data_IF_047715995696
#
_entry.id   IF_047715995696
#
_cell.length_a   1.000
_cell.length_b   1.000
_cell.length_c   1.000
_cell.angle_alpha   90.00
_cell.angle_beta   90.00
_cell.angle_gamma   90.00
#
_symmetry.space_group_name_H-M   'P 1'
#
loop_
_entity.id
_entity.type
_entity.pdbx_description
1 polymer ?
#
# COMPACT_ATOMS: atom_id res chain seq x y z
N UNK A 1 -20.19 9.12 13.75
CA UNK A 1 -18.52 8.29 13.59
C UNK A 1 -18.80 7.13 13.61
N UNK A 2 -20.19 6.49 13.41
CA UNK A 2 -20.09 4.47 13.11
C UNK A 2 -20.19 5.09 11.60
N UNK A 3 -21.16 5.20 10.98
CA UNK A 3 -21.06 6.28 9.25
C UNK A 3 -19.61 6.38 8.63
N UNK A 4 -19.00 7.78 9.45
CA UNK A 4 -17.16 8.10 9.42
C UNK A 4 -16.31 6.71 9.08
N UNK A 5 -16.49 5.87 10.07
CA UNK A 5 -15.93 4.53 10.44
C UNK A 5 -16.16 3.79 9.18
N UNK A 6 -17.51 3.48 8.68
CA UNK A 6 -17.93 2.78 7.74
C UNK A 6 -17.65 3.22 6.57
N UNK A 7 -17.38 4.66 6.07
CA UNK A 7 -17.24 4.86 4.95
C UNK A 7 -15.69 5.04 5.11
N UNK A 8 -14.75 5.34 5.79
CA UNK A 8 -13.46 4.77 5.85
C UNK A 8 -12.80 3.51 5.30
N UNK A 9 -13.63 2.64 5.93
CA UNK A 9 -13.69 1.03 5.85
C UNK A 9 -13.47 0.82 4.35
N UNK A 10 -14.97 1.37 3.79
CA UNK A 10 -15.75 1.34 2.21
C UNK A 10 -14.48 1.67 1.30
N UNK A 11 -14.10 2.85 2.02
CA UNK A 11 -13.16 3.49 0.86
C UNK A 11 -12.00 2.63 0.80
N UNK A 12 -11.34 2.12 2.43
CA UNK A 12 -10.22 1.25 2.60
C UNK A 12 -9.96 0.39 1.64
N UNK A 13 -11.68 -0.78 1.98
CA UNK A 13 -11.65 -2.06 0.61
C UNK A 13 -11.62 -1.30 -0.51
N UNK A 14 -12.16 -0.78 -0.97
CA UNK A 14 -12.10 -0.53 -2.39
C UNK A 14 -10.20 -0.32 -2.62
N UNK A 15 -10.32 0.83 -2.09
CA UNK A 15 -8.50 0.79 -2.47
C UNK A 15 -7.42 -0.75 -2.38
N UNK A 16 -7.94 -1.57 -1.35
CA UNK A 16 -7.39 -2.55 -1.38
C UNK A 16 -7.14 -3.60 -2.73
N UNK A 17 -8.61 -3.37 -3.09
CA UNK A 17 -8.50 -4.16 -4.54
C UNK A 17 -8.13 -3.40 -5.91
N UNK A 18 -8.01 -2.31 -5.73
CA UNK A 18 -7.26 -1.68 -6.83
C UNK A 18 -6.20 -2.89 -7.45
N UNK A 19 -5.86 -2.85 -8.64
CA UNK A 19 -5.10 -3.52 -9.54
C UNK A 19 -3.78 -4.15 -9.36
N UNK A 20 -2.96 -3.25 -8.70
CA UNK A 20 -1.69 -3.43 -8.02
C UNK A 20 -1.75 -4.17 -6.66
N UNK A 21 -2.11 -3.74 -6.02
CA UNK A 21 -2.76 -4.64 -4.75
C UNK A 21 -3.00 -6.18 -5.25
N UNK A 22 -4.66 -6.28 -6.01
CA UNK A 22 -4.68 -7.51 -6.90
C UNK A 22 -3.30 -8.51 -6.89
N UNK A 23 -2.59 -7.72 -8.18
CA UNK A 23 -1.67 -8.43 -8.54
C UNK A 23 -0.41 -8.51 -7.59
N UNK A 24 -0.26 -8.27 -6.26
CA UNK A 24 0.98 -8.36 -5.68
C UNK A 24 0.20 -9.59 -4.42
N UNK A 25 -1.07 -9.31 -4.20
CA UNK A 25 -1.57 -10.98 -3.60
C UNK A 25 -1.70 -11.90 -4.44
N UNK A 26 -2.02 -12.08 -5.94
CA UNK A 26 -2.18 -13.11 -6.68
C UNK A 26 -0.64 -13.82 -6.76
N UNK A 27 0.09 -12.97 -7.21
CA UNK A 27 1.97 -13.47 -7.23
C UNK A 27 2.14 -13.93 -5.53
N UNK A 28 1.38 -13.56 -4.38
CA UNK A 28 2.20 -14.09 -3.07
C UNK A 28 1.18 -15.46 -2.93
N UNK A 29 0.00 -15.30 -3.27
CA UNK A 29 -0.80 -16.56 -3.37
C UNK A 29 -0.14 -17.59 -4.68
N UNK A 30 -0.01 -17.48 -5.72
CA UNK A 30 0.45 -18.42 -6.27
C UNK A 30 2.08 -18.82 -6.10
N UNK A 31 2.50 -18.10 -5.51
CA UNK A 31 4.55 -18.56 -5.03
C UNK A 31 4.06 -19.66 -3.57
N UNK A 32 3.13 -19.45 -2.96
CA UNK A 32 3.13 -20.02 -0.97
C UNK A 32 2.40 -21.70 -1.68
N UNK A 33 2.23 -22.33 -1.06
CA UNK A 33 1.81 -23.59 -1.05
C UNK A 33 0.97 -23.56 0.00
N UNK A 34 0.99 -23.09 0.63
CA UNK A 34 -0.08 -22.56 2.39
C UNK A 34 -0.64 -21.29 2.61
N UNK A 35 -2.08 -21.34 2.55
CA UNK A 35 -2.91 -20.50 2.80
C UNK A 35 -2.22 -19.90 4.14
N UNK A 36 -1.98 -20.68 4.89
CA UNK A 36 -1.48 -19.33 6.45
C UNK A 36 0.11 -18.91 6.23
N UNK A 37 0.75 -19.37 5.72
CA UNK A 37 1.70 -19.11 5.05
C UNK A 37 1.56 -17.61 4.45
N UNK A 38 1.06 -17.76 3.45
CA UNK A 38 0.38 -16.55 2.87
C UNK A 38 -0.34 -15.31 3.60
N UNK A 39 -1.18 -15.80 4.36
CA UNK A 39 -1.77 -14.89 5.27
C UNK A 39 -0.66 -14.45 6.48
N UNK A 40 -0.10 -14.56 6.65
CA UNK A 40 0.95 -14.86 7.69
C UNK A 40 1.49 -13.37 6.48
N UNK A 41 1.97 -13.54 5.81
CA UNK A 41 3.44 -12.99 4.67
C UNK A 41 1.87 -11.82 3.99
N UNK A 42 1.18 -11.88 3.87
CA UNK A 42 -0.41 -10.46 3.54
C UNK A 42 0.06 -10.00 4.66
N UNK A 43 -0.43 -10.34 6.38
CA UNK A 43 -0.44 -9.63 6.99
C UNK A 43 1.01 -8.67 7.65
N UNK A 44 2.32 -9.62 7.97
CA UNK A 44 3.65 -8.97 7.56
C UNK A 44 3.64 -7.65 7.18
N UNK A 45 3.14 -7.59 5.80
CA UNK A 45 3.61 -6.72 4.76
C UNK A 45 2.42 -5.60 4.55
N UNK A 46 1.33 -5.98 5.13
CA UNK A 46 -0.18 -4.97 4.90
C UNK A 46 0.72 -4.44 6.60
N UNK A 47 0.97 -4.76 7.52
CA UNK A 47 1.33 -4.16 8.63
C UNK A 47 2.80 -3.23 8.70
N UNK A 48 3.83 -3.34 8.12
CA UNK A 48 4.67 -2.47 6.99
C UNK A 48 4.17 -1.71 6.24
N UNK A 49 3.53 -1.88 5.40
CA UNK A 49 3.10 -0.97 4.43
C UNK A 49 1.99 0.56 5.52
N UNK A 50 1.36 -0.11 6.53
CA UNK A 50 0.42 0.59 7.06
C UNK A 50 1.38 1.64 8.19
N UNK A 51 2.07 0.86 8.61
CA UNK A 51 3.00 2.02 9.52
C UNK A 51 4.32 2.79 8.96
N UNK A 52 4.35 2.54 7.90
CA UNK A 52 4.98 3.42 6.88
C UNK A 52 4.11 4.99 6.41
N UNK A 53 3.06 3.96 6.04
CA UNK A 53 2.10 5.30 5.68
C UNK A 53 1.67 6.23 6.73
N UNK A 54 2.18 5.65 7.94
CA UNK A 54 1.28 6.53 9.50
C UNK A 54 2.50 7.33 9.39
N UNK A 55 3.84 6.52 9.83
CA UNK A 55 4.97 7.42 9.77
C UNK A 55 5.47 8.53 9.03
N UNK A 56 5.23 8.30 7.48
CA UNK A 56 5.66 9.41 6.34
C UNK A 56 4.65 10.47 6.65
N UNK A 57 3.30 9.88 6.40
CA UNK A 57 1.92 10.57 6.26
C UNK A 57 1.77 11.90 7.96
N UNK A 58 1.74 11.04 8.83
CA UNK A 58 2.09 11.81 9.71
C UNK A 58 3.05 13.15 9.97
N UNK A 59 4.07 12.71 9.57
CA UNK A 59 5.49 13.36 9.22
C UNK A 59 4.94 14.27 8.33
N UNK A 60 4.80 14.64 7.29
CA UNK A 60 3.80 15.20 6.33
C UNK A 60 3.22 16.37 6.96
N UNK A 61 2.25 15.73 7.58
CA UNK A 61 1.14 16.58 8.08
C UNK A 61 1.81 16.97 9.46
N UNK A 62 2.62 17.01 10.62
CA UNK A 62 3.01 18.26 10.93
C UNK A 62 4.30 18.81 10.98
N UNK A 63 4.93 18.39 10.02
CA UNK A 63 5.74 19.71 9.02
C UNK A 63 5.30 20.95 8.41
N UNK A 64 3.94 20.39 8.12
CA UNK A 64 2.87 21.59 7.50
C UNK A 64 3.76 21.41 5.94
N UNK A 65 4.88 20.49 5.25
CA UNK A 65 5.37 20.27 4.94
C UNK A 65 4.55 20.24 3.24
N UNK A 66 4.42 20.92 2.62
CA UNK A 66 4.29 21.10 0.81
C UNK A 66 5.37 20.36 0.36
N UNK A 67 4.64 18.99 -0.13
CA UNK A 67 5.16 18.19 -0.93
C UNK A 67 5.30 18.55 -2.16
N UNK A 68 6.68 19.19 -2.63
CA UNK A 68 6.70 19.76 -4.04
C UNK A 68 6.17 18.79 -5.05
N UNK A 69 5.03 19.22 -5.96
CA UNK A 69 4.61 18.26 -7.00
C UNK A 69 5.53 17.91 -7.80
N UNK A 70 6.87 18.31 -7.71
CA UNK A 70 7.91 18.18 -9.02
C UNK A 70 8.83 16.58 -8.71
N UNK A 71 8.83 15.65 -7.28
CA UNK A 71 9.57 14.23 -7.35
C UNK A 71 8.48 13.73 -7.62
N UNK A 72 7.13 13.48 -7.72
CA UNK A 72 6.45 13.08 -8.15
C UNK A 72 6.88 11.95 -9.32
N UNK A 73 7.44 12.30 -10.36
CA UNK A 73 7.95 11.65 -12.10
C UNK A 73 8.65 10.75 -11.65
N UNK A 74 10.14 11.04 -10.82
CA UNK A 74 10.98 10.62 -10.59
C UNK A 74 10.62 9.16 -10.06
N UNK A 75 9.72 9.01 -8.72
CA UNK A 75 9.27 8.03 -8.25
C UNK A 75 8.42 7.27 -9.14
N UNK A 76 7.66 7.51 -9.91
CA UNK A 76 7.16 6.77 -10.68
C UNK A 76 7.93 6.26 -11.93
N UNK A 77 8.76 6.23 -12.65
CA UNK A 77 9.68 6.34 -13.27
C UNK A 77 10.93 5.12 -12.69
N UNK A 78 10.95 5.34 -11.17
CA UNK A 78 11.60 4.31 -10.30
C UNK A 78 10.89 2.97 -10.29
N UNK A 79 9.71 3.31 -9.96
CA UNK A 79 8.76 2.37 -9.98
C UNK A 79 8.40 1.30 -11.17
N UNK A 80 8.43 2.21 -12.27
CA UNK A 80 8.51 1.76 -13.61
C UNK A 80 9.22 0.90 -13.89
N UNK A 81 10.64 1.43 -13.66
CA UNK A 81 12.21 0.18 -14.12
C UNK A 81 11.72 -0.85 -13.02
N UNK A 82 11.56 -0.78 -11.85
CA UNK A 82 11.15 -1.98 -11.17
C UNK A 82 10.65 -3.00 -11.85
N UNK A 83 9.67 -2.63 -12.45
CA UNK A 83 8.36 -3.65 -12.64
C UNK A 83 9.00 -4.35 -14.00
N UNK A 84 9.60 -3.46 -14.64
CA UNK A 84 10.38 -4.04 -15.92
C UNK A 84 11.51 -4.85 -15.74
N UNK A 85 12.11 -4.26 -14.85
CA UNK A 85 13.51 -5.03 -14.30
C UNK A 85 13.06 -6.50 -13.07
N UNK A 86 11.88 -6.81 -13.27
CA UNK A 86 11.57 -8.29 -11.76
C UNK A 86 11.09 -9.01 -13.21
#
# INVERSE_FOLDING_TARGET
MVSLLGLGFLVGMRHAIEADHAAAVATLATKNHSVANTLKQGLTWGLGHTITLLLFGSMVFLLEAAVPEQPANLQELGVGVMLITR
#
